data_IF_087414234363
#
_entry.id   IF_087414234363
#
_cell.length_a   1.000
_cell.length_b   1.000
_cell.length_c   1.000
_cell.angle_alpha   90.00
_cell.angle_beta   90.00
_cell.angle_gamma   90.00
#
_symmetry.space_group_name_H-M   'P 1'
#
loop_
_entity.id
_entity.type
_entity.pdbx_description
1 polymer ?
2 non-polymer ?
3 non-polymer ?
4 non-polymer ?
5 water ?
#
# COMPACT_ATOMS: atom_id res chain seq x y z
N UNK A 1 10.51 7.34 27.48
CA UNK A 1 9.42 8.09 26.87
C UNK A 1 9.35 7.86 25.39
N UNK A 2 8.16 8.00 24.83
CA UNK A 2 7.95 7.86 23.40
C UNK A 2 6.66 8.55 23.00
N UNK A 3 6.68 9.21 21.84
CA UNK A 3 5.49 9.88 21.30
C UNK A 3 4.39 8.91 20.95
N UNK A 4 4.76 7.64 20.80
CA UNK A 4 3.84 6.63 20.35
C UNK A 4 3.14 7.12 19.09
N UNK A 5 3.91 7.75 18.20
CA UNK A 5 3.38 8.26 16.95
C UNK A 5 3.31 7.06 16.01
N UNK A 6 2.11 6.54 15.88
CA UNK A 6 1.91 5.29 15.17
C UNK A 6 0.83 5.51 14.12
N UNK A 7 1.14 5.14 12.88
CA UNK A 7 0.21 5.32 11.77
C UNK A 7 -0.23 3.96 11.26
N UNK A 8 -1.54 3.79 11.11
CA UNK A 8 -2.08 2.57 10.53
C UNK A 8 -2.05 2.68 9.01
N UNK A 9 -1.30 1.79 8.37
CA UNK A 9 -1.17 1.76 6.91
C UNK A 9 -1.69 0.43 6.44
N UNK A 10 -2.71 0.43 5.60
CA UNK A 10 -3.31 -0.80 5.09
C UNK A 10 -2.88 -1.03 3.65
N UNK A 11 -2.45 -2.25 3.34
CA UNK A 11 -1.94 -2.59 2.02
C UNK A 11 -2.92 -3.53 1.33
N UNK A 12 -3.50 -3.05 0.21
CA UNK A 12 -4.60 -3.72 -0.47
C UNK A 12 -4.24 -4.07 -1.90
N UNK A 13 -4.91 -5.08 -2.44
CA UNK A 13 -4.74 -5.43 -3.83
C UNK A 13 -4.85 -6.93 -4.06
N UNK A 14 -4.92 -7.31 -5.34
CA UNK A 14 -5.04 -8.68 -5.82
C UNK A 14 -3.89 -9.57 -5.34
N UNK A 15 -4.08 -10.89 -5.36
CA UNK A 15 -3.03 -11.80 -4.94
C UNK A 15 -1.76 -11.79 -5.78
N UNK A 16 -1.83 -11.26 -7.00
CA UNK A 16 -0.63 -11.17 -7.83
C UNK A 16 0.22 -9.94 -7.54
N UNK A 17 -0.27 -9.02 -6.72
CA UNK A 17 0.30 -7.69 -6.67
C UNK A 17 1.65 -7.57 -5.95
N UNK A 18 1.89 -8.43 -4.96
CA UNK A 18 3.15 -8.40 -4.24
C UNK A 18 3.14 -7.60 -2.95
N UNK A 19 1.99 -7.55 -2.30
CA UNK A 19 1.80 -6.81 -1.04
C UNK A 19 2.72 -7.30 0.08
N UNK A 20 2.76 -8.60 0.29
CA UNK A 20 3.58 -9.13 1.36
C UNK A 20 5.06 -8.88 1.05
N UNK A 21 5.44 -9.06 -0.21
CA UNK A 21 6.82 -8.84 -0.61
C UNK A 21 7.23 -7.38 -0.41
N UNK A 22 6.33 -6.45 -0.73
CA UNK A 22 6.58 -5.04 -0.53
C UNK A 22 6.78 -4.74 0.95
N UNK A 23 5.89 -5.28 1.78
CA UNK A 23 5.93 -5.04 3.21
C UNK A 23 7.18 -5.64 3.83
N UNK A 24 7.53 -6.85 3.42
CA UNK A 24 8.71 -7.50 3.99
C UNK A 24 10.00 -6.84 3.49
N UNK A 25 10.00 -6.33 2.26
CA UNK A 25 11.16 -5.59 1.78
C UNK A 25 11.38 -4.35 2.66
N UNK A 26 10.30 -3.65 2.97
CA UNK A 26 10.39 -2.46 3.81
C UNK A 26 10.71 -2.79 5.26
N UNK A 27 9.98 -3.74 5.81
CA UNK A 27 10.01 -3.96 7.26
C UNK A 27 11.23 -4.74 7.73
N UNK A 28 11.82 -5.55 6.86
CA UNK A 28 12.95 -6.38 7.25
C UNK A 28 13.97 -6.59 6.13
N UNK A 29 13.75 -5.92 5.01
CA UNK A 29 14.67 -5.99 3.88
C UNK A 29 15.00 -7.42 3.45
N UNK A 30 13.98 -8.13 2.97
CA UNK A 30 14.16 -9.50 2.50
C UNK A 30 13.11 -9.83 1.44
N UNK A 31 13.40 -10.81 0.57
CA UNK A 31 12.51 -11.16 -0.55
C UNK A 31 12.45 -12.67 -0.86
N UNK A 32 11.26 -13.17 -1.18
CA UNK A 32 11.08 -14.56 -1.58
C UNK A 32 10.38 -14.72 -2.92
N UNK A 33 10.93 -15.60 -3.75
CA UNK A 33 10.36 -15.86 -5.07
C UNK A 33 9.14 -16.77 -5.03
N UNK A 34 9.16 -17.74 -4.11
CA UNK A 34 8.04 -18.68 -3.99
C UNK A 34 6.86 -18.04 -3.29
N UNK A 35 5.74 -18.05 -3.98
CA UNK A 35 4.51 -17.41 -3.49
C UNK A 35 3.90 -18.16 -2.32
N UNK A 36 3.75 -17.47 -1.20
CA UNK A 36 3.01 -17.99 -0.05
C UNK A 36 1.86 -17.04 0.25
N UNK A 37 0.66 -17.50 -0.09
CA UNK A 37 -0.55 -16.68 0.03
C UNK A 37 -0.83 -16.27 1.48
N UNK A 38 -1.17 -15.01 1.67
CA UNK A 38 -1.54 -14.50 2.99
C UNK A 38 -3.01 -14.82 3.25
N UNK A 39 -3.26 -15.54 4.33
CA UNK A 39 -4.62 -15.83 4.73
C UNK A 39 -5.07 -14.80 5.78
N UNK A 40 -6.09 -14.04 5.43
CA UNK A 40 -6.63 -13.01 6.31
C UNK A 40 -5.75 -11.79 6.25
N UNK A 41 -4.85 -11.67 7.21
CA UNK A 41 -3.88 -10.59 7.17
C UNK A 41 -2.73 -10.85 8.10
N UNK A 42 -1.71 -10.01 7.95
CA UNK A 42 -0.54 -10.09 8.80
C UNK A 42 -0.22 -8.65 9.15
N UNK A 43 0.62 -8.46 10.16
CA UNK A 43 0.90 -7.14 10.68
C UNK A 43 2.37 -6.97 10.92
N UNK A 44 2.87 -5.82 10.50
CA UNK A 44 4.29 -5.49 10.65
C UNK A 44 4.42 -4.13 11.31
N UNK A 45 5.56 -3.91 11.96
CA UNK A 45 5.88 -2.60 12.49
C UNK A 45 7.26 -2.19 12.00
N UNK A 46 7.39 -0.93 11.57
CA UNK A 46 8.72 -0.37 11.36
C UNK A 46 8.75 1.09 11.70
N UNK A 47 9.75 1.47 12.49
CA UNK A 47 9.92 2.84 12.90
C UNK A 47 10.92 3.50 11.97
N UNK A 48 10.59 4.71 11.52
CA UNK A 48 11.49 5.48 10.70
C UNK A 48 11.64 6.89 11.27
N UNK A 49 12.70 7.57 10.90
CA UNK A 49 12.93 8.94 11.34
C UNK A 49 12.80 9.88 10.15
N UNK A 50 11.78 10.72 10.19
CA UNK A 50 11.58 11.76 9.18
C UNK A 50 12.39 13.02 9.51
N UNK A 51 12.53 13.94 8.55
CA UNK A 51 13.34 15.14 8.80
C UNK A 51 12.94 15.91 10.06
N UNK A 52 13.94 16.44 10.75
CA UNK A 52 13.71 17.12 12.00
C UNK A 52 13.70 16.14 13.16
N UNK A 53 14.26 14.95 12.93
CA UNK A 53 14.25 13.94 13.98
C UNK A 53 12.83 13.63 14.43
N UNK A 54 11.99 13.40 13.44
CA UNK A 54 10.59 13.10 13.69
C UNK A 54 10.37 11.60 13.56
N UNK A 55 10.25 10.93 14.70
CA UNK A 55 10.13 9.49 14.71
C UNK A 55 8.71 9.00 14.62
N UNK A 56 8.48 8.05 13.71
CA UNK A 56 7.14 7.56 13.52
C UNK A 56 7.17 6.08 13.23
N UNK A 57 6.18 5.38 13.78
CA UNK A 57 6.08 3.95 13.63
C UNK A 57 4.95 3.65 12.67
N UNK A 58 5.27 2.92 11.60
CA UNK A 58 4.25 2.47 10.67
C UNK A 58 3.74 1.11 11.10
N UNK A 59 2.44 1.04 11.36
CA UNK A 59 1.76 -0.20 11.66
C UNK A 59 1.18 -0.67 10.34
N UNK A 60 1.84 -1.64 9.72
CA UNK A 60 1.44 -2.06 8.39
C UNK A 60 0.56 -3.29 8.43
N UNK A 61 -0.64 -3.14 7.88
CA UNK A 61 -1.61 -4.22 7.82
C UNK A 61 -1.53 -4.80 6.43
N UNK A 62 -0.93 -5.98 6.32
CA UNK A 62 -0.75 -6.68 5.05
C UNK A 62 -1.96 -7.58 4.86
N UNK A 63 -2.88 -7.14 4.00
CA UNK A 63 -4.17 -7.80 3.84
C UNK A 63 -4.09 -8.91 2.78
N UNK A 64 -4.70 -10.06 3.04
CA UNK A 64 -4.74 -11.11 2.03
C UNK A 64 -5.65 -10.77 0.86
N UNK A 65 -5.22 -11.09 -0.35
CA UNK A 65 -6.00 -10.78 -1.54
C UNK A 65 -7.41 -11.39 -1.57
N UNK A 66 -7.62 -12.50 -0.89
CA UNK A 66 -8.92 -13.17 -0.89
C UNK A 66 -9.95 -12.42 -0.05
N UNK A 67 -9.48 -11.49 0.79
CA UNK A 67 -10.39 -10.83 1.72
C UNK A 67 -11.45 -9.97 1.02
N UNK A 68 -11.20 -9.62 -0.24
CA UNK A 68 -12.15 -8.80 -1.00
C UNK A 68 -13.50 -9.52 -1.15
N UNK A 69 -13.48 -10.84 -1.00
CA UNK A 69 -14.70 -11.63 -1.15
C UNK A 69 -15.60 -11.66 0.07
N UNK A 70 -15.14 -11.10 1.19
CA UNK A 70 -15.92 -11.12 2.43
C UNK A 70 -16.15 -9.76 3.05
N UNK A 71 -16.67 -9.77 4.27
CA UNK A 71 -17.02 -8.53 4.97
C UNK A 71 -15.98 -8.09 6.00
N UNK A 72 -15.02 -8.96 6.27
CA UNK A 72 -13.96 -8.63 7.24
C UNK A 72 -13.12 -7.47 6.75
N UNK A 73 -13.04 -7.32 5.44
CA UNK A 73 -12.23 -6.26 4.85
C UNK A 73 -12.59 -4.86 5.36
N UNK A 74 -13.89 -4.58 5.47
CA UNK A 74 -14.32 -3.26 5.92
C UNK A 74 -13.74 -2.95 7.29
N UNK A 75 -13.68 -3.95 8.15
CA UNK A 75 -13.15 -3.81 9.50
C UNK A 75 -11.66 -3.53 9.49
N UNK A 76 -10.94 -4.20 8.58
CA UNK A 76 -9.51 -4.02 8.48
C UNK A 76 -9.15 -2.61 8.00
N UNK A 77 -9.99 -2.05 7.13
CA UNK A 77 -9.72 -0.73 6.57
C UNK A 77 -10.04 0.39 7.57
N UNK A 78 -11.01 0.14 8.43
CA UNK A 78 -11.43 1.12 9.42
C UNK A 78 -10.26 1.69 10.21
N UNK A 79 -10.19 3.01 10.29
CA UNK A 79 -9.20 3.67 11.12
C UNK A 79 -7.83 3.82 10.45
N UNK A 80 -7.73 3.47 9.17
CA UNK A 80 -6.47 3.61 8.46
C UNK A 80 -6.11 5.09 8.27
N UNK A 81 -4.83 5.41 8.45
CA UNK A 81 -4.32 6.74 8.10
C UNK A 81 -3.84 6.77 6.66
N UNK A 82 -3.38 5.62 6.17
CA UNK A 82 -2.95 5.50 4.79
C UNK A 82 -3.38 4.18 4.20
N UNK A 83 -3.65 4.17 2.90
CA UNK A 83 -4.01 2.96 2.17
C UNK A 83 -3.11 2.88 0.95
N UNK A 84 -2.48 1.73 0.74
CA UNK A 84 -1.77 1.47 -0.51
C UNK A 84 -2.62 0.57 -1.39
N UNK A 85 -2.90 1.03 -2.61
CA UNK A 85 -3.55 0.19 -3.61
C UNK A 85 -2.44 -0.33 -4.51
N UNK A 86 -2.11 -1.61 -4.38
CA UNK A 86 -0.96 -2.18 -5.04
C UNK A 86 -1.42 -3.03 -6.23
N UNK A 87 -0.73 -2.89 -7.35
CA UNK A 87 -0.97 -3.81 -8.47
C UNK A 87 0.36 -4.22 -9.08
N UNK A 88 0.32 -5.29 -9.86
CA UNK A 88 1.47 -5.81 -10.61
C UNK A 88 1.42 -5.16 -11.99
N UNK A 89 2.46 -4.40 -12.35
CA UNK A 89 2.41 -3.66 -13.61
C UNK A 89 2.35 -4.57 -14.84
N UNK A 90 2.62 -5.87 -14.66
CA UNK A 90 2.53 -6.83 -15.77
C UNK A 90 1.20 -7.57 -15.85
N UNK A 91 0.30 -7.27 -14.93
CA UNK A 91 -0.90 -8.08 -14.76
C UNK A 91 -2.14 -7.19 -14.81
N UNK A 92 -2.81 -7.18 -15.96
CA UNK A 92 -3.92 -6.27 -16.15
C UNK A 92 -5.04 -6.49 -15.13
N UNK A 93 -5.37 -7.75 -14.85
CA UNK A 93 -6.42 -8.05 -13.88
C UNK A 93 -6.13 -7.43 -12.52
N UNK A 94 -4.87 -7.46 -12.10
CA UNK A 94 -4.53 -6.87 -10.80
C UNK A 94 -4.81 -5.37 -10.78
N UNK A 95 -4.63 -4.71 -11.91
CA UNK A 95 -4.93 -3.28 -11.99
C UNK A 95 -6.44 -3.04 -12.03
N UNK A 96 -7.14 -3.76 -12.89
CA UNK A 96 -8.59 -3.65 -13.02
C UNK A 96 -9.28 -3.89 -11.67
N UNK A 97 -8.77 -4.88 -10.93
CA UNK A 97 -9.38 -5.23 -9.64
C UNK A 97 -9.28 -4.13 -8.58
N UNK A 98 -8.40 -3.16 -8.79
CA UNK A 98 -8.28 -2.09 -7.80
C UNK A 98 -9.58 -1.31 -7.63
N UNK A 99 -10.43 -1.30 -8.66
CA UNK A 99 -11.72 -0.63 -8.53
C UNK A 99 -12.52 -1.23 -7.39
N UNK A 100 -12.42 -2.54 -7.23
CA UNK A 100 -13.19 -3.24 -6.19
C UNK A 100 -12.65 -2.87 -4.81
N UNK A 101 -11.33 -2.90 -4.67
CA UNK A 101 -10.71 -2.55 -3.40
C UNK A 101 -11.00 -1.09 -3.05
N UNK A 102 -10.87 -0.20 -4.03
CA UNK A 102 -11.07 1.21 -3.76
C UNK A 102 -12.54 1.54 -3.46
N UNK A 103 -13.47 0.81 -4.06
CA UNK A 103 -14.88 0.98 -3.70
C UNK A 103 -15.09 0.74 -2.20
N UNK A 104 -14.47 -0.30 -1.67
CA UNK A 104 -14.57 -0.57 -0.24
C UNK A 104 -13.92 0.55 0.58
N UNK A 105 -12.75 1.01 0.15
CA UNK A 105 -12.08 2.12 0.84
C UNK A 105 -12.98 3.35 0.93
N UNK A 106 -13.60 3.72 -0.19
CA UNK A 106 -14.48 4.87 -0.22
C UNK A 106 -15.69 4.67 0.67
N UNK A 107 -16.25 3.47 0.64
CA UNK A 107 -17.42 3.15 1.46
C UNK A 107 -17.09 3.33 2.95
N UNK A 108 -15.95 2.81 3.36
CA UNK A 108 -15.54 2.93 4.76
C UNK A 108 -15.24 4.37 5.13
N UNK A 109 -14.63 5.12 4.21
CA UNK A 109 -14.30 6.52 4.44
C UNK A 109 -15.57 7.35 4.62
N UNK A 110 -16.60 7.01 3.85
CA UNK A 110 -17.87 7.71 3.89
C UNK A 110 -18.58 7.49 5.24
N UNK A 111 -18.62 6.23 5.68
CA UNK A 111 -19.37 5.89 6.88
C UNK A 111 -18.61 6.22 8.17
N UNK A 112 -17.28 6.25 8.08
CA UNK A 112 -16.47 6.62 9.23
C UNK A 112 -16.19 8.11 9.21
N UNK A 113 -16.65 8.78 8.17
CA UNK A 113 -16.43 10.22 8.03
C UNK A 113 -14.94 10.55 8.12
N UNK A 114 -14.11 9.67 7.59
CA UNK A 114 -12.66 9.88 7.61
C UNK A 114 -12.14 10.09 6.20
N UNK A 115 -10.83 10.29 6.08
CA UNK A 115 -10.21 10.51 4.78
C UNK A 115 -8.73 10.11 4.77
N UNK A 116 -8.48 8.81 4.82
CA UNK A 116 -7.11 8.30 4.79
C UNK A 116 -6.44 8.62 3.45
N UNK A 117 -5.15 8.93 3.48
CA UNK A 117 -4.41 9.19 2.26
C UNK A 117 -4.29 7.90 1.47
N UNK A 118 -4.50 7.97 0.16
CA UNK A 118 -4.46 6.78 -0.67
C UNK A 118 -3.34 6.90 -1.71
N UNK A 119 -2.54 5.84 -1.80
CA UNK A 119 -1.40 5.79 -2.70
C UNK A 119 -1.62 4.66 -3.71
N UNK A 120 -1.38 4.94 -4.98
CA UNK A 120 -1.40 3.91 -6.01
C UNK A 120 0.02 3.44 -6.22
N UNK A 121 0.23 2.13 -6.08
CA UNK A 121 1.58 1.57 -6.11
C UNK A 121 1.69 0.53 -7.20
N UNK A 122 2.42 0.88 -8.27
CA UNK A 122 2.71 -0.08 -9.32
C UNK A 122 3.96 -0.86 -8.93
N UNK A 123 3.77 -2.11 -8.55
CA UNK A 123 4.87 -2.97 -8.13
C UNK A 123 5.41 -3.80 -9.31
N UNK A 124 6.60 -4.36 -9.09
CA UNK A 124 7.26 -5.20 -10.08
C UNK A 124 7.83 -4.38 -11.23
N UNK A 125 8.41 -3.21 -10.92
CA UNK A 125 9.02 -2.42 -12.00
C UNK A 125 10.31 -3.05 -12.54
N UNK A 126 10.85 -4.04 -11.84
CA UNK A 126 11.94 -4.84 -12.39
C UNK A 126 11.49 -5.58 -13.66
N UNK A 127 10.17 -5.73 -13.83
CA UNK A 127 9.62 -6.41 -15.00
C UNK A 127 9.10 -5.39 -16.01
N UNK A 128 9.68 -4.20 -16.01
CA UNK A 128 9.15 -3.12 -16.85
C UNK A 128 9.08 -3.52 -18.33
N UNK A 129 10.00 -4.35 -18.79
CA UNK A 129 9.99 -4.73 -20.20
C UNK A 129 8.76 -5.57 -20.58
N UNK A 130 8.09 -6.15 -19.59
CA UNK A 130 6.86 -6.91 -19.85
C UNK A 130 5.63 -6.24 -19.23
N UNK A 131 5.78 -4.96 -18.95
CA UNK A 131 4.70 -4.12 -18.47
C UNK A 131 3.47 -4.19 -19.37
N UNK A 132 2.29 -4.25 -18.76
CA UNK A 132 1.07 -4.17 -19.54
C UNK A 132 0.26 -2.90 -19.25
N UNK A 133 0.30 -2.41 -18.01
CA UNK A 133 -0.39 -1.16 -17.68
C UNK A 133 0.47 0.05 -18.06
N UNK A 134 -0.05 0.88 -18.96
CA UNK A 134 0.67 2.08 -19.40
C UNK A 134 0.84 3.07 -18.25
N UNK A 135 2.01 3.71 -18.15
CA UNK A 135 2.21 4.72 -17.11
C UNK A 135 1.15 5.81 -17.21
N UNK A 136 0.70 6.11 -18.42
CA UNK A 136 -0.32 7.13 -18.63
C UNK A 136 -1.63 6.78 -17.93
N UNK A 137 -1.97 5.50 -17.91
CA UNK A 137 -3.22 5.05 -17.29
C UNK A 137 -3.10 5.09 -15.77
N UNK A 138 -1.94 4.68 -15.27
CA UNK A 138 -1.63 4.78 -13.84
C UNK A 138 -1.80 6.25 -13.40
N UNK A 139 -1.21 7.18 -14.16
CA UNK A 139 -1.31 8.60 -13.85
C UNK A 139 -2.74 9.09 -13.88
N UNK A 140 -3.50 8.65 -14.89
CA UNK A 140 -4.90 9.05 -15.04
C UNK A 140 -5.73 8.62 -13.82
N UNK A 141 -5.53 7.39 -13.39
CA UNK A 141 -6.23 6.86 -12.23
C UNK A 141 -5.87 7.70 -10.98
N UNK A 142 -4.60 8.08 -10.84
CA UNK A 142 -4.20 8.96 -9.74
C UNK A 142 -4.90 10.31 -9.81
N UNK A 143 -4.92 10.90 -11.00
CA UNK A 143 -5.50 12.22 -11.20
C UNK A 143 -7.00 12.21 -10.90
N UNK A 144 -7.67 11.14 -11.32
CA UNK A 144 -9.13 11.04 -11.14
C UNK A 144 -9.50 10.99 -9.66
N UNK A 145 -8.61 10.45 -8.83
CA UNK A 145 -8.96 10.16 -7.44
C UNK A 145 -8.09 10.84 -6.40
N UNK A 146 -7.13 11.64 -6.83
CA UNK A 146 -6.23 12.30 -5.91
C UNK A 146 -5.23 11.39 -5.20
N UNK A 147 -4.84 10.30 -5.86
CA UNK A 147 -3.88 9.38 -5.24
C UNK A 147 -2.47 9.90 -5.37
N UNK A 148 -1.59 9.56 -4.43
CA UNK A 148 -0.17 9.73 -4.67
C UNK A 148 0.29 8.56 -5.54
N UNK A 149 1.35 8.78 -6.29
CA UNK A 149 1.81 7.83 -7.29
C UNK A 149 3.16 7.25 -6.97
N UNK A 150 3.27 5.92 -7.03
CA UNK A 150 4.54 5.24 -6.75
C UNK A 150 4.75 4.08 -7.69
N UNK A 151 6.01 3.90 -8.07
CA UNK A 151 6.45 2.74 -8.83
C UNK A 151 7.61 2.12 -8.08
N UNK A 152 7.50 0.84 -7.79
CA UNK A 152 8.45 0.19 -6.89
C UNK A 152 8.76 -1.22 -7.36
N UNK A 153 9.82 -1.82 -6.80
CA UNK A 153 10.04 -3.24 -6.95
C UNK A 153 10.38 -3.85 -5.61
N UNK A 154 9.49 -4.69 -5.09
CA UNK A 154 9.80 -5.41 -3.86
C UNK A 154 11.01 -6.32 -4.04
N UNK A 155 11.19 -6.81 -5.26
CA UNK A 155 12.27 -7.74 -5.55
C UNK A 155 13.66 -7.09 -5.49
N UNK A 156 13.82 -5.94 -6.13
CA UNK A 156 15.13 -5.27 -6.13
C UNK A 156 15.25 -4.28 -4.99
N UNK A 157 14.10 -3.91 -4.40
CA UNK A 157 14.04 -2.88 -3.37
C UNK A 157 13.86 -1.48 -3.93
N UNK A 158 13.90 -1.35 -5.24
CA UNK A 158 13.79 -0.07 -5.94
C UNK A 158 12.61 0.77 -5.42
N UNK A 159 12.92 1.88 -4.77
CA UNK A 159 11.94 2.88 -4.33
C UNK A 159 10.95 2.42 -3.26
N UNK A 160 11.20 1.25 -2.66
CA UNK A 160 10.28 0.73 -1.63
C UNK A 160 10.32 1.58 -0.35
N UNK A 161 11.52 1.80 0.18
CA UNK A 161 11.63 2.65 1.35
C UNK A 161 11.07 4.05 1.05
N UNK A 162 11.41 4.59 -0.11
CA UNK A 162 10.94 5.93 -0.47
C UNK A 162 9.42 5.99 -0.52
N UNK A 163 8.78 4.94 -0.99
CA UNK A 163 7.33 4.89 -1.04
C UNK A 163 6.73 5.01 0.35
N UNK A 164 7.16 4.14 1.27
CA UNK A 164 6.61 4.17 2.62
C UNK A 164 6.94 5.48 3.35
N UNK A 165 8.15 5.98 3.13
CA UNK A 165 8.57 7.25 3.71
C UNK A 165 7.67 8.39 3.22
N UNK A 166 7.40 8.42 1.92
CA UNK A 166 6.55 9.46 1.35
C UNK A 166 5.13 9.37 1.88
N UNK A 167 4.60 8.15 1.97
CA UNK A 167 3.26 7.99 2.51
C UNK A 167 3.20 8.49 3.97
N UNK A 168 4.18 8.13 4.79
CA UNK A 168 4.21 8.61 6.16
C UNK A 168 4.30 10.12 6.22
N UNK A 169 5.19 10.69 5.40
CA UNK A 169 5.39 12.14 5.40
C UNK A 169 4.12 12.87 4.94
N UNK A 170 3.41 12.32 3.96
CA UNK A 170 2.19 12.95 3.48
C UNK A 170 1.09 12.92 4.53
N UNK A 171 0.98 11.79 5.24
CA UNK A 171 -0.01 11.68 6.31
C UNK A 171 0.24 12.76 7.38
N UNK A 172 1.49 12.91 7.78
CA UNK A 172 1.82 13.87 8.84
C UNK A 172 1.84 15.31 8.33
N UNK A 173 2.07 15.47 7.02
CA UNK A 173 2.19 16.79 6.42
C UNK A 173 3.57 17.40 6.48
N UNK A 174 4.61 16.58 6.45
CA UNK A 174 6.00 17.03 6.56
C UNK A 174 6.67 17.09 5.19
N UNK A 175 7.43 18.15 4.94
CA UNK A 175 8.17 18.28 3.68
C UNK A 175 9.40 17.38 3.67
N UNK A 176 9.61 16.67 2.57
CA UNK A 176 10.81 15.83 2.44
C UNK A 176 11.98 16.53 1.73
N UNK A 177 11.67 17.56 0.95
CA UNK A 177 12.69 18.35 0.25
C UNK A 177 13.58 17.49 -0.66
X LIG B 1 0.46 -11.71 0.91
X LIG C 1 -1.62 -12.50 -1.36
X LIG C 1 -2.25 -13.75 -1.93
X LIG C 1 -1.00 -12.77 -0.01
X LIG C 1 -2.66 -11.41 -1.31
X LIG C 1 -0.46 -12.01 -2.38
X LIG C 1 0.62 -10.80 -2.25
X LIG C 1 0.12 -9.55 -2.88
X LIG C 1 1.01 -10.70 -0.83
X LIG C 1 1.88 -11.16 -3.09
X LIG C 1 3.27 -11.75 -2.69
X LIG C 1 4.08 -10.71 -1.99
X LIG C 1 3.09 -13.06 -2.02
X LIG C 1 3.99 -11.97 -4.07
X LIG C 1 3.31 -12.67 -5.10
X LIG C 1 4.30 -13.16 -6.12
X LIG C 1 4.89 -12.03 -6.81
X LIG C 1 5.46 -13.96 -5.54
X LIG C 1 5.84 -15.01 -6.43
X LIG C 1 6.56 -12.91 -5.43
X LIG C 1 7.88 -13.42 -5.49
X LIG C 1 6.30 -12.06 -6.66
X LIG C 1 6.74 -10.67 -6.53
X LIG C 1 6.39 -9.79 -5.53
X LIG C 1 6.93 -8.60 -5.68
X LIG C 1 7.68 -8.72 -6.85
X LIG C 1 8.49 -7.76 -7.51
X LIG C 1 8.70 -6.58 -7.20
X LIG C 1 9.07 -8.28 -8.68
X LIG C 1 8.90 -9.57 -9.13
X LIG C 1 9.55 -9.90 -10.26
X LIG C 1 8.16 -10.48 -8.51
X LIG C 1 7.56 -9.98 -7.38
X LIG D 1 17.50 15.66 11.28
X LIG D 1 16.91 16.56 10.36
X LIG D 1 17.38 14.23 10.75
X LIG D 1 16.04 13.81 10.83
X LIG D 1 18.26 13.29 11.57
X LIG D 1 19.60 13.73 11.57
X LIG E 1 10.77 -8.92 -17.42
X LIG E 1 11.14 -9.89 -18.37
X LIG E 1 11.03 -7.56 -18.04
X LIG E 1 11.52 -7.80 -19.34
X LIG E 1 12.11 -6.84 -17.23
X LIG E 1 12.03 -5.45 -17.44
#
# INVERSE_FOLDING_TARGET
GSHMRQLKIVVLGDGASGKTSLTTCFAQETFGKQYKQTIGLDFFLRRITLPGNLNVTLQIWDIGGQTIGGKMLDKYIYGAQGVLLVYDITNYQSFENLEDWYTVVKKVSEESETQPLVALVGNKIDLEHMRTIKPEKHLRFCQENGFSSHFVSAKTGDSVFLCFQKVAAEILGIKLNK
MG MG
GNP PG O1G O2G O3G N3B PB O1B O2B O3A PA O1A O2A O5' C5' C4' O4' C3' O3' C2' O2' C1' N9 C8 N7 C5 C6 O6 N1 C2 N2 N3 C4
GOL C1 O1 C2 O2 C3 O3
GOL C1 O1 C2 O2 C3 O3
#
